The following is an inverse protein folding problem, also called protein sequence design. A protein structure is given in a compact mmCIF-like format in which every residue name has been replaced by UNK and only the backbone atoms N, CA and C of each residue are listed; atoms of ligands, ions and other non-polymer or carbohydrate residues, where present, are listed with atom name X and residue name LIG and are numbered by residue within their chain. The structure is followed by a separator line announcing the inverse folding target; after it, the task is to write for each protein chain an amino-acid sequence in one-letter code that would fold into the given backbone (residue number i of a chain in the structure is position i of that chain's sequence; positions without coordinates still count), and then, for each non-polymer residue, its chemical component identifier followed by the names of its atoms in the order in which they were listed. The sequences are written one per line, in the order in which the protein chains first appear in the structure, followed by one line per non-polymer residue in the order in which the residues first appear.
data_IF_858439587198
#
_entry.id   IF_858439587198
#
_cell.length_a   1.000
_cell.length_b   1.000
_cell.length_c   1.000
_cell.angle_alpha   90.00
_cell.angle_beta   90.00
_cell.angle_gamma   90.00
#
_symmetry.space_group_name_H-M   'P 1'
#
loop_
_entity.id
_entity.type
_entity.pdbx_description
1 polymer ?
#
# COMPACT_ATOMS: atom_id res chain seq x y z
N UNK A 1 -1.07 -1.55 -9.77
CA UNK A 1 0.34 -2.45 -10.19
C UNK A 1 -0.36 -3.11 -11.67
N UNK A 2 -1.55 -3.39 -11.63
CA UNK A 2 -1.93 -4.35 -13.35
C UNK A 2 -1.62 -3.29 -14.42
N UNK A 3 -1.95 -1.97 -14.29
CA UNK A 3 -1.82 -0.74 -15.47
C UNK A 3 -0.28 -0.57 -15.39
N UNK A 4 0.47 -0.42 -14.66
CA UNK A 4 1.96 -0.65 -14.93
C UNK A 4 2.25 -1.39 -15.69
N UNK A 5 2.06 -3.07 -15.04
CA UNK A 5 2.34 -4.19 -16.00
C UNK A 5 1.80 -4.38 -17.53
N UNK A 6 0.50 -4.04 -17.46
CA UNK A 6 0.46 -3.93 -18.90
C UNK A 6 0.81 -3.50 -19.50
N UNK A 7 1.31 -1.89 -19.21
CA UNK A 7 2.08 -1.26 -20.44
C UNK A 7 3.56 -1.32 -20.22
N UNK A 8 3.95 -2.50 -20.07
CA UNK A 8 5.65 -2.93 -19.09
C UNK A 8 6.11 -2.27 -19.02
N UNK A 9 5.79 -1.54 -17.63
CA UNK A 9 6.70 -1.01 -16.67
C UNK A 9 6.55 -1.88 -15.63
N UNK A 10 7.72 -1.68 -14.63
CA UNK A 10 7.72 -2.84 -13.78
C UNK A 10 7.60 -1.66 -12.09
N UNK A 11 6.31 -2.30 -11.63
CA UNK A 11 5.82 -2.11 -10.14
C UNK A 11 6.25 -2.48 -8.95
N UNK A 12 6.82 -1.62 -8.48
CA UNK A 12 7.95 -1.77 -6.55
C UNK A 12 6.98 -1.44 -5.81
N UNK A 13 6.93 -2.34 -4.68
CA UNK A 13 6.13 -1.78 -3.55
C UNK A 13 7.26 -1.62 -2.55
N UNK A 14 6.83 -0.70 -1.32
CA UNK A 14 7.61 -0.33 -0.34
C UNK A 14 6.94 -0.17 0.94
N UNK A 15 7.46 0.12 1.74
CA UNK A 15 6.84 0.83 3.29
C UNK A 15 6.46 2.47 3.12
N UNK A 16 5.82 2.60 3.85
CA UNK A 16 4.68 3.59 3.80
C UNK A 16 5.70 5.45 4.05
N UNK A 17 6.21 6.02 2.96
CA UNK A 17 6.88 7.48 3.49
C UNK A 17 7.74 7.03 2.04
N UNK A 18 7.74 8.69 1.55
CA UNK A 18 8.30 9.17 0.14
C UNK A 18 9.88 8.91 0.15
N UNK A 19 10.76 8.63 1.64
CA UNK A 19 11.60 8.30 2.08
C UNK A 19 12.01 6.92 1.09
N UNK A 20 11.68 6.00 1.41
CA UNK A 20 11.86 4.69 1.14
C UNK A 20 11.57 4.65 -0.44
N UNK A 21 10.41 5.28 -1.35
CA UNK A 21 10.58 5.17 -2.36
C UNK A 21 11.74 6.01 -3.08
N UNK A 22 11.99 7.28 -2.02
CA UNK A 22 13.26 7.36 -3.17
C UNK A 22 14.61 6.86 -2.69
N UNK A 23 14.83 6.19 -1.43
CA UNK A 23 15.66 5.14 -1.21
C UNK A 23 15.55 3.78 -2.27
N UNK A 24 14.48 3.15 -2.72
CA UNK A 24 14.67 2.54 -3.71
C UNK A 24 14.59 2.73 -5.29
N UNK A 25 14.00 4.49 -5.23
CA UNK A 25 14.89 4.53 -6.70
C UNK A 25 16.39 5.29 -6.69
N UNK A 26 16.95 5.56 -6.14
CA UNK A 26 18.34 5.51 -5.87
C UNK A 26 18.59 4.53 -6.02
N UNK A 27 18.51 3.30 -5.34
CA UNK A 27 19.17 2.21 -5.65
C UNK A 27 18.71 1.71 -6.66
N UNK A 28 17.87 1.53 -7.48
CA UNK A 28 17.21 0.70 -9.13
C UNK A 28 18.28 1.68 -10.17
N UNK A 29 17.98 3.31 -9.45
CA UNK A 29 19.35 4.09 -10.61
C UNK A 29 20.57 3.98 -10.41
N UNK A 30 21.33 3.58 -9.22
CA UNK A 30 22.41 3.26 -9.56
C UNK A 30 22.90 1.93 -9.77
N UNK A 31 22.35 0.80 -9.72
CA UNK A 31 22.52 -0.64 -10.16
C UNK A 31 22.23 -0.47 -11.64
N UNK A 32 21.47 0.61 -12.23
CA UNK A 32 21.19 0.67 -13.71
C UNK A 32 20.34 0.02 -14.40
N UNK A 33 18.94 -0.34 -13.06
CA UNK A 33 17.90 -1.14 -13.52
C UNK A 33 16.91 -0.39 -14.36
N UNK A 34 17.17 0.78 -14.12
CA UNK A 34 16.25 1.76 -15.09
C UNK A 34 15.56 3.22 -14.44
N UNK A 35 14.67 3.44 -14.34
CA UNK A 35 14.39 5.20 -14.33
C UNK A 35 12.55 4.97 -13.52
N UNK A 36 13.00 5.44 -12.39
CA UNK A 36 11.43 5.31 -11.57
C UNK A 36 10.74 6.89 -12.12
N UNK A 37 9.15 6.54 -12.71
CA UNK A 37 8.97 7.38 -13.61
C UNK A 37 7.88 8.39 -12.54
N UNK A 38 7.50 7.53 -11.65
CA UNK A 38 6.18 7.82 -10.50
C UNK A 38 6.21 7.28 -9.56
N UNK A 39 6.13 7.47 -8.35
CA UNK A 39 6.03 6.81 -7.19
C UNK A 39 4.62 7.72 -6.23
N UNK A 40 3.53 7.21 -5.67
CA UNK A 40 3.00 7.63 -4.73
C UNK A 40 2.38 6.22 -3.79
N UNK A 41 1.33 7.21 -2.60
CA UNK A 41 1.27 7.01 -1.63
C UNK A 41 -0.43 6.99 -1.63
N UNK A 42 -1.13 5.67 -0.82
CA UNK A 42 -2.80 5.58 -1.08
C UNK A 42 -2.89 6.67 -0.46
N UNK A 43 -2.07 8.08 0.59
CA UNK A 43 -2.56 8.85 1.06
C UNK A 43 -2.99 9.94 -0.30
N UNK A 44 -2.80 10.28 -1.11
CA UNK A 44 -2.35 11.16 -2.00
C UNK A 44 -1.52 12.13 -2.28
N UNK A 45 -0.30 11.48 -1.82
CA UNK A 45 1.41 11.72 -2.13
C UNK A 45 1.47 11.18 -3.55
N UNK A 46 2.44 12.33 -3.97
CA UNK A 46 2.65 11.84 -5.58
C UNK A 46 4.07 12.41 -5.61
N UNK A 47 5.30 11.66 -6.29
CA UNK A 47 6.21 12.04 -6.44
C UNK A 47 6.72 11.74 -7.81
N UNK A 48 7.06 12.64 -9.03
CA UNK A 48 7.34 12.84 -10.41
C UNK A 48 8.68 13.46 -10.84
N UNK A 49 9.35 13.01 -11.34
CA UNK A 49 10.67 13.08 -11.99
C UNK A 49 11.62 12.74 -10.77
N UNK A 50 12.64 14.05 -11.23
CA UNK A 50 13.87 13.44 -10.26
C UNK A 50 14.70 14.48 -9.63
N UNK A 51 13.70 15.77 -9.55
CA UNK A 51 14.61 16.82 -8.74
C UNK A 51 13.74 17.55 -7.08
N UNK A 52 13.20 16.44 -7.11
CA UNK A 52 12.62 15.95 -5.63
C UNK A 52 12.67 14.51 -4.92
N UNK A 53 12.82 14.69 -4.07
CA UNK A 53 12.94 13.20 -2.93
C UNK A 53 11.73 13.17 -2.17
N UNK A 54 10.32 13.63 -2.50
CA UNK A 54 9.15 13.91 -1.52
C UNK A 54 8.15 14.02 -2.62
N UNK A 55 6.64 13.87 -2.17
CA UNK A 55 5.36 14.60 -2.77
C UNK A 55 5.76 15.89 -3.27
N UNK A 56 5.17 16.34 -4.20
CA UNK A 56 5.08 17.24 -4.73
C UNK A 56 3.63 17.52 -5.35
N UNK A 57 3.10 18.40 -4.61
CA UNK A 57 1.95 18.84 -4.99
C UNK A 57 1.96 19.22 -7.04
N UNK A 58 2.93 20.49 -6.86
CA UNK A 58 2.84 20.99 -8.14
C UNK A 58 3.14 20.68 -9.31
N UNK A 59 3.61 19.50 -9.54
CA UNK A 59 3.78 18.58 -10.12
C UNK A 59 3.13 17.42 -10.29
N UNK A 60 2.16 17.08 -9.13
CA UNK A 60 0.99 16.76 -9.25
C UNK A 60 -0.64 16.77 -9.98
N UNK A 61 -0.57 18.34 -9.63
CA UNK A 61 -1.41 19.11 -10.00
C UNK A 61 -1.16 19.19 -11.81
N UNK A 62 -0.21 19.73 -12.03
CA UNK A 62 0.35 19.67 -13.40
C UNK A 62 -0.02 17.93 -14.14
N UNK A 63 0.05 17.34 -13.62
CA UNK A 63 -0.13 15.79 -14.21
C UNK A 63 -1.51 15.16 -14.46
N UNK A 64 -2.11 15.87 -13.35
CA UNK A 64 -3.89 15.77 -13.18
C UNK A 64 -4.62 16.82 -14.06
N UNK A 65 -3.80 17.89 -14.64
CA UNK A 65 -4.67 19.10 -15.08
C UNK A 65 -4.11 18.20 -16.78
N UNK A 66 -3.17 17.64 -17.21
CA UNK A 66 -3.07 17.17 -18.53
C UNK A 66 -3.91 16.13 -18.69
N UNK A 67 -3.77 15.17 -17.77
CA UNK A 67 -4.53 13.94 -17.96
C UNK A 67 -6.12 14.37 -18.16
N UNK A 68 -6.79 14.92 -17.21
CA UNK A 68 -8.05 15.61 -17.51
C UNK A 68 -8.10 16.42 -18.85
N UNK A 69 -6.74 17.04 -19.70
CA UNK A 69 -7.64 17.58 -20.57
C UNK A 69 -7.24 16.74 -22.00
N UNK A 70 -6.40 15.73 -21.45
CA UNK A 70 -6.16 14.57 -22.68
C UNK A 70 -7.31 13.50 -22.43
N UNK A 71 -8.10 13.23 -21.66
CA UNK A 71 -9.49 12.91 -21.71
C UNK A 71 -10.51 13.45 -22.10
N UNK A 72 -10.37 14.43 -22.37
CA UNK A 72 -11.64 16.16 -22.24
C UNK A 72 -11.65 15.98 -23.88
N UNK A 73 -10.22 15.92 -24.75
CA UNK A 73 -10.55 15.85 -25.66
C UNK A 73 -10.51 14.52 -26.33
N UNK A 74 -11.12 13.86 -26.00
CA UNK A 74 -11.99 12.46 -25.98
C UNK A 74 -13.02 12.31 -26.02
N UNK A 75 -13.79 13.20 -25.69
CA UNK A 75 -15.06 13.50 -25.13
C UNK A 75 -15.24 12.47 -23.94
N UNK A 76 -14.41 12.21 -22.93
CA UNK A 76 -14.38 11.68 -21.57
C UNK A 76 -14.24 12.56 -20.20
N UNK A 77 -14.89 12.45 -19.37
CA UNK A 77 -14.51 12.83 -17.67
C UNK A 77 -13.19 11.78 -17.40
N UNK A 78 -12.45 12.28 -15.87
CA UNK A 78 -11.62 11.62 -15.76
C UNK A 78 -12.78 10.47 -15.21
N UNK A 79 -14.08 10.54 -15.04
CA UNK A 79 -14.73 9.27 -14.02
C UNK A 79 -15.37 8.33 -14.91
N UNK A 80 -15.73 8.89 -16.25
CA UNK A 80 -15.45 7.48 -17.52
C UNK A 80 -14.65 6.88 -17.92
N UNK A 81 -12.90 7.62 -17.40
CA UNK A 81 -11.45 7.21 -17.24
C UNK A 81 -11.49 6.16 -16.74
N UNK A 82 -11.79 6.43 -15.23
CA UNK A 82 -11.86 5.74 -14.31
C UNK A 82 -12.77 4.34 -14.76
N UNK A 83 -14.00 4.13 -14.94
CA UNK A 83 -14.89 3.41 -15.16
C UNK A 83 -13.99 2.42 -16.40
N UNK A 84 -13.53 2.87 -16.81
CA UNK A 84 -12.93 2.20 -18.45
C UNK A 84 -11.61 1.33 -17.54
N UNK A 85 -11.02 1.90 -16.83
CA UNK A 85 -10.52 1.16 -16.48
C UNK A 85 -10.31 0.08 -15.42
N UNK A 86 -11.74 0.19 -14.44
CA UNK A 86 -12.80 -0.64 -13.94
C UNK A 86 -12.54 -2.13 -14.78
N UNK A 87 -13.45 -1.32 -16.00
CA UNK A 87 -13.97 -2.67 -17.16
C UNK A 87 -12.66 -3.42 -17.83
N UNK A 88 -11.44 -2.87 -17.52
CA UNK A 88 -10.44 -3.32 -18.37
C UNK A 88 -9.59 -4.30 -17.41
N UNK A 89 -9.78 -3.65 -15.90
CA UNK A 89 -8.37 -4.63 -14.73
C UNK A 89 -9.14 -5.06 -13.90
N UNK A 90 -10.65 -4.89 -13.63
CA UNK A 90 -11.55 -5.55 -12.32
C UNK A 90 -11.68 -4.25 -11.56
N UNK A 91 -12.43 -4.06 -11.30
CA UNK A 91 -13.40 -3.12 -9.45
C UNK A 91 -11.81 -3.57 -8.40
N UNK A 92 -11.61 -2.17 -7.96
CA UNK A 92 -11.09 -2.90 -6.62
C UNK A 92 -11.62 -1.63 -5.62
N UNK A 93 -12.07 -1.94 -4.61
CA UNK A 93 -12.73 -0.83 -3.21
C UNK A 93 -11.42 -1.23 -2.57
N UNK A 94 -11.26 0.27 -1.80
CA UNK A 94 -10.65 0.41 -0.51
C UNK A 94 -11.10 1.20 0.33
N UNK A 95 -10.64 1.03 1.59
CA UNK A 95 -11.76 1.63 2.42
C UNK A 95 -10.59 1.69 3.90
N UNK A 96 -10.18 2.51 4.36
CA UNK A 96 -9.29 3.03 5.85
C UNK A 96 -10.02 3.17 7.01
N UNK A 97 -9.42 2.78 8.12
CA UNK A 97 -10.28 2.73 9.05
C UNK A 97 -9.53 3.29 10.06
N UNK A 98 -9.01 4.35 10.89
CA UNK A 98 -8.75 4.76 11.83
C UNK A 98 -9.45 4.68 13.55
N UNK A 99 -8.43 3.06 14.41
CA UNK A 99 -8.88 2.94 15.76
C UNK A 99 -7.96 3.87 16.22
N UNK A 100 -8.29 5.00 17.18
CA UNK A 100 -8.31 5.61 18.06
C UNK A 100 -7.93 4.97 19.33
N UNK A 101 -7.28 5.44 20.07
CA UNK A 101 -6.83 4.54 21.64
C UNK A 101 -7.06 5.89 22.48
N UNK A 102 -7.67 6.65 22.91
CA UNK A 102 -7.54 7.76 23.51
C UNK A 102 -7.02 7.67 24.71
N UNK A 103 -6.21 8.67 25.60
CA UNK A 103 -6.50 8.31 27.18
C UNK A 103 -4.26 8.23 26.87
N UNK A 104 -4.01 8.09 28.26
CA UNK A 104 -2.51 7.86 28.58
C UNK A 104 -1.87 6.84 28.24
N UNK A 105 -2.74 5.96 28.02
CA UNK A 105 -2.36 4.06 27.53
C UNK A 105 -2.56 4.01 26.60
N UNK A 106 -3.04 4.60 25.66
CA UNK A 106 -3.43 4.04 24.00
C UNK A 106 -2.10 4.30 23.85
N UNK A 107 -0.65 4.23 23.93
CA UNK A 107 0.23 3.91 23.42
C UNK A 107 0.04 2.23 23.55
N UNK A 108 0.11 1.94 24.99
CA UNK A 108 0.27 0.57 25.72
C UNK A 108 -1.02 -0.55 24.93
N UNK A 109 -1.64 0.28 25.11
CA UNK A 109 -3.10 -0.28 24.40
C UNK A 109 -2.90 -0.86 22.36
N UNK A 110 -2.06 0.10 21.99
CA UNK A 110 -1.92 -0.10 20.69
C UNK A 110 -0.28 -1.10 20.51
N UNK A 111 -0.16 -0.78 21.99
CA UNK A 111 1.32 -2.43 21.49
C UNK A 111 0.39 -3.66 21.90
N UNK A 112 -0.09 -3.82 22.81
CA UNK A 112 -0.66 -5.09 23.24
C UNK A 112 -1.82 -5.30 22.15
N UNK A 113 -2.55 -4.81 21.49
CA UNK A 113 -3.11 -4.89 20.42
C UNK A 113 -2.79 -5.88 19.24
N UNK A 114 -1.54 -5.17 18.62
CA UNK A 114 -0.59 -5.54 17.50
C UNK A 114 0.20 -7.17 18.23
N UNK A 115 0.48 -7.10 20.26
CA UNK A 115 1.07 -8.32 19.97
C UNK A 115 -0.10 -9.72 20.06
N UNK A 116 -1.35 -9.40 20.28
CA UNK A 116 -2.51 -10.30 20.28
C UNK A 116 -2.61 -10.84 19.10
N UNK A 117 -2.52 -9.89 18.22
CA UNK A 117 -2.85 -9.77 16.32
C UNK A 117 -1.52 -11.23 15.84
N UNK A 118 -0.73 -11.42 16.70
CA UNK A 118 0.46 -11.46 15.99
C UNK A 118 0.42 -13.08 17.34
N UNK A 119 -0.01 -13.04 18.26
CA UNK A 119 -0.25 -14.67 19.09
C UNK A 119 -1.38 -15.37 18.51
N UNK A 120 -2.36 -14.75 18.74
CA UNK A 120 -3.79 -15.08 18.20
C UNK A 120 -4.15 -14.92 16.84
N UNK A 121 -3.49 -15.00 15.40
CA UNK A 121 -4.06 -14.07 14.44
C UNK A 121 -5.45 -14.86 14.12
N UNK A 122 -5.93 -14.25 14.25
CA UNK A 122 -7.79 -14.82 13.19
C UNK A 122 -7.54 -15.63 11.93
N UNK A 123 -8.56 -16.63 12.24
CA UNK A 123 -8.07 -17.52 10.83
C UNK A 123 -9.34 -16.87 10.16
N UNK A 124 -10.44 -16.35 10.35
CA UNK A 124 -11.45 -15.63 9.78
C UNK A 124 -11.65 -14.30 10.09
N UNK A 125 -11.88 -13.12 9.12
CA UNK A 125 -12.29 -12.03 9.26
C UNK A 125 -13.84 -11.97 8.24
N UNK A 126 -14.67 -11.44 9.04
CA UNK A 126 -16.43 -11.35 8.36
C UNK A 126 -16.90 -12.08 7.97
N UNK A 127 -16.48 -14.00 8.21
CA UNK A 127 -17.04 -14.92 7.51
C UNK A 127 -15.77 -15.37 6.38
N UNK A 128 -15.32 -14.68 5.98
CA UNK A 128 -14.05 -15.01 5.22
C UNK A 128 -12.08 -15.19 5.56
N UNK A 129 -12.75 -16.57 5.27
CA UNK A 129 -11.10 -17.42 5.63
C UNK A 129 -9.94 -16.50 5.65
N UNK A 130 -8.80 -16.49 6.06
CA UNK A 130 -7.40 -15.81 6.35
C UNK A 130 -6.91 -17.19 5.81
N UNK A 131 -5.93 -17.12 4.10
CA UNK A 131 -5.22 -18.11 3.82
C UNK A 131 -4.02 -17.72 3.64
N UNK A 132 -3.31 -16.35 4.07
CA UNK A 132 -2.19 -16.27 4.31
C UNK A 132 -1.87 -14.69 5.02
N UNK A 133 -1.08 -15.06 5.94
CA UNK A 133 -0.65 -14.31 6.99
C UNK A 133 0.94 -13.82 6.88
N UNK A 134 1.09 -12.08 6.82
CA UNK A 134 2.40 -11.42 7.01
C UNK A 134 2.77 -10.65 7.77
N UNK A 135 4.07 -10.84 8.09
CA UNK A 135 4.30 -9.78 9.12
C UNK A 135 5.70 -9.10 8.72
N UNK A 136 5.37 -8.18 8.57
CA UNK A 136 6.29 -7.25 8.11
C UNK A 136 7.57 -6.72 9.10
N UNK A 137 7.87 -7.45 10.51
CA UNK A 137 8.81 -6.69 11.76
C UNK A 137 9.78 -8.04 11.34
N UNK A 138 9.53 -9.16 10.52
CA UNK A 138 10.51 -9.80 10.39
C UNK A 138 10.29 -10.38 9.32
N UNK A 139 9.66 -10.16 8.43
CA UNK A 139 9.65 -10.40 6.97
C UNK A 139 8.83 -11.96 6.76
N UNK A 140 8.38 -12.66 7.73
CA UNK A 140 7.56 -13.68 7.83
C UNK A 140 6.13 -13.80 6.99
N UNK A 141 6.23 -14.90 6.33
CA UNK A 141 4.92 -15.32 5.20
C UNK A 141 4.61 -16.95 5.98
N UNK A 142 3.69 -16.82 6.51
CA UNK A 142 2.98 -18.32 6.93
C UNK A 142 1.48 -18.45 6.31
N UNK A 143 1.70 -19.77 5.32
CA UNK A 143 0.00 -20.21 4.56
C UNK A 143 -0.54 -20.77 5.82
N UNK A 144 -1.94 -20.41 5.84
CA UNK A 144 -2.57 -20.81 7.02
C UNK A 144 -3.63 -22.10 6.55
N UNK A 145 -3.18 -22.79 5.62
CA UNK A 145 -3.84 -23.80 5.57
C UNK A 145 -2.87 -25.11 5.49
N UNK A 146 -1.34 -24.77 5.31
CA UNK A 146 -0.59 -26.22 5.36
C UNK A 146 0.52 -25.58 6.71
N UNK A 147 0.81 -24.93 6.95
CA UNK A 147 1.03 -23.97 8.07
C UNK A 147 2.72 -23.87 7.89
N UNK A 148 3.28 -23.98 6.33
CA UNK A 148 4.22 -23.44 6.07
C UNK A 148 4.97 -22.35 5.79
N UNK A 149 5.83 -21.54 6.37
CA UNK A 149 6.59 -20.65 6.46
C UNK A 149 7.51 -20.48 5.42
N UNK A 150 7.49 -18.98 4.79
CA UNK A 150 8.52 -18.44 3.81
C UNK A 150 8.47 -16.88 4.58
N UNK A 151 9.76 -16.42 3.60
CA UNK A 151 9.96 -15.20 4.04
C UNK A 151 9.92 -14.26 2.92
N UNK A 152 9.30 -13.18 3.10
CA UNK A 152 9.27 -12.03 1.86
C UNK A 152 10.93 -10.80 1.89
N UNK A 153 10.82 -9.94 0.86
CA UNK A 153 12.08 -8.88 1.50
C UNK A 153 12.11 -7.90 1.83
N UNK A 154 10.55 -7.28 1.82
CA UNK A 154 10.17 -6.46 2.85
C UNK A 154 10.21 -6.55 4.49
N UNK A 155 11.05 -6.24 5.32
CA UNK A 155 10.82 -6.47 6.80
C UNK A 155 11.37 -5.39 7.43
N UNK A 156 11.18 -4.93 8.79
CA UNK A 156 11.92 -4.41 9.69
C UNK A 156 10.44 -2.77 10.23
N UNK A 157 9.41 -3.39 9.58
CA UNK A 157 8.30 -2.49 9.86
C UNK A 157 7.21 -3.14 10.57
N UNK A 158 6.48 -2.70 11.64
CA UNK A 158 5.65 -2.79 12.61
C UNK A 158 4.03 -3.24 11.76
N UNK A 159 3.61 -3.63 10.78
CA UNK A 159 2.81 -3.93 9.98
C UNK A 159 2.14 -5.45 9.72
N UNK A 160 1.15 -5.94 9.55
CA UNK A 160 0.67 -7.32 9.44
C UNK A 160 -0.37 -6.70 8.52
N UNK A 161 -0.10 -7.68 7.61
CA UNK A 161 -1.29 -8.27 6.64
C UNK A 161 -1.78 -10.11 6.42
N UNK A 162 -3.35 -9.69 6.36
CA UNK A 162 -4.21 -10.50 6.35
C UNK A 162 -4.61 -10.64 4.22
N UNK A 163 -4.68 -11.99 4.03
CA UNK A 163 -5.00 -12.20 2.71
C UNK A 163 -6.17 -13.70 2.85
N UNK A 164 -7.31 -12.82 2.56
CA UNK A 164 -8.59 -13.52 2.32
C UNK A 164 -8.73 -14.63 0.93
N UNK A 165 -9.30 -15.84 1.49
CA UNK A 165 -9.72 -16.66 0.54
C UNK A 165 -10.61 -16.00 -0.44
N UNK A 166 -11.13 -15.11 -0.68
CA UNK A 166 -11.70 -13.64 -1.75
C UNK A 166 -11.07 -12.73 -2.45
N UNK A 167 -9.69 -12.82 -1.76
CA UNK A 167 -8.50 -11.71 -2.67
C UNK A 167 -8.66 -10.53 -2.10
N UNK A 168 -9.90 -10.24 -1.08
CA UNK A 168 -9.32 -9.33 0.20
C UNK A 168 -7.87 -9.24 0.81
N UNK A 169 -7.51 -8.45 0.78
CA UNK A 169 -6.26 -8.18 1.94
C UNK A 169 -7.19 -7.03 2.99
N UNK A 170 -6.25 -7.21 4.52
CA UNK A 170 -6.51 -6.54 5.29
C UNK A 170 -5.07 -6.14 6.04
N UNK A 171 -4.45 -4.65 5.91
CA UNK A 171 -3.73 -4.19 6.65
C UNK A 171 -3.52 -3.71 7.74
N UNK A 172 -2.63 -4.04 8.65
CA UNK A 172 -3.16 -3.36 10.41
C UNK A 172 -1.54 -2.61 10.41
N UNK A 173 -1.60 -1.03 10.94
CA UNK A 173 -0.50 -0.31 11.05
C UNK A 173 -0.38 0.51 12.16
N UNK A 174 -0.32 0.61 13.05
CA UNK A 174 0.34 1.05 14.05
C UNK A 174 0.15 2.50 13.79
N UNK A 175 0.07 3.82 14.03
CA UNK A 175 0.98 5.08 13.68
C UNK A 175 2.23 4.72 14.61
N UNK A 176 3.40 5.92 13.78
CA UNK A 176 4.96 6.13 14.69
C UNK A 176 4.55 7.37 16.25
N UNK A 177 3.50 8.19 15.40
CA UNK A 177 3.27 9.67 16.24
C UNK A 177 2.36 9.83 17.20
N UNK A 178 0.98 9.00 16.58
CA UNK A 178 -0.16 8.86 17.61
C UNK A 178 -0.60 7.77 18.27
N UNK A 179 -1.23 7.73 19.10
CA UNK A 179 -2.21 6.08 19.46
C UNK A 179 -3.17 6.08 19.00
N UNK A 180 -2.87 5.78 17.98
CA UNK A 180 -3.93 4.74 16.58
C UNK A 180 -3.44 4.15 15.87
N UNK A 181 -4.59 3.21 15.30
CA UNK A 181 -4.31 2.04 14.14
C UNK A 181 -4.69 2.11 13.06
N UNK A 182 -4.04 2.09 12.01
CA UNK A 182 -4.87 1.89 10.54
C UNK A 182 -5.17 0.51 10.14
N UNK A 183 -6.12 0.98 9.73
CA UNK A 183 -6.58 -1.11 9.40
C UNK A 183 -7.23 -0.65 7.62
N UNK A 184 -6.29 -1.05 6.58
CA UNK A 184 -6.82 -0.68 5.75
C UNK A 184 -7.50 -2.52 4.74
#
# INVERSE_FOLDING_TARGET
RKVAESNGVTCYDTFTGFKFMAEKKNALEAAGEGKVIFSYEESYGYMLGDYVRDKDAVTASMLLTEMAAWYAAQGMTLFDALEKLYEKYGHYAEKTYNLVMPGLDGLKDMAQLMKNLRENPPAEISGVKVVTRKDYTDGSVVDCATGAKSTMELSGSNVLRYEMADGTSLIVRPSGTEPKVKVY
#
